data_IF_993850041713
#
_entry.id   IF_993850041713
#
_cell.length_a   1.000
_cell.length_b   1.000
_cell.length_c   1.000
_cell.angle_alpha   90.00
_cell.angle_beta   90.00
_cell.angle_gamma   90.00
#
_symmetry.space_group_name_H-M   'P 1'
#
loop_
_entity.id
_entity.type
_entity.pdbx_description
1 polymer ?
#
# COMPACT_ATOMS: atom_id res chain seq x y z
N UNK A 1 2.57 34.23 31.76
CA UNK A 1 2.94 33.24 30.83
C UNK A 1 2.02 32.57 30.52
N UNK A 2 1.16 32.72 29.34
CA UNK A 2 -0.08 31.57 29.00
C UNK A 2 0.58 30.69 28.44
N UNK A 3 0.79 29.33 27.96
CA UNK A 3 1.02 28.37 27.41
C UNK A 3 -0.34 27.81 26.57
N UNK A 4 -0.10 28.25 25.17
CA UNK A 4 -0.86 27.23 23.98
C UNK A 4 -0.75 26.36 23.48
N UNK A 5 -1.59 25.58 23.90
CA UNK A 5 -1.55 24.23 23.08
C UNK A 5 -1.99 23.93 21.59
N UNK A 6 -1.55 23.67 20.91
CA UNK A 6 -2.40 23.36 19.55
C UNK A 6 -2.44 22.24 19.10
N UNK A 7 -3.65 21.39 19.40
CA UNK A 7 -4.14 20.21 19.26
C UNK A 7 -4.50 20.18 17.68
N UNK A 8 -3.56 19.58 16.80
CA UNK A 8 -3.62 19.60 15.38
C UNK A 8 -4.96 17.85 15.04
N UNK A 9 -5.75 18.60 15.27
CA UNK A 9 -7.06 17.40 14.75
C UNK A 9 -6.70 17.16 13.40
N UNK A 10 -6.31 15.67 13.03
CA UNK A 10 -5.81 15.01 12.04
C UNK A 10 -6.63 14.27 11.36
N UNK A 11 -8.03 15.20 10.89
CA UNK A 11 -9.48 14.34 10.14
C UNK A 11 -8.59 13.22 8.91
N UNK A 12 -8.29 12.09 9.71
CA UNK A 12 -8.56 11.21 8.54
C UNK A 12 -9.93 10.82 7.54
N UNK A 13 -10.21 11.73 6.79
CA UNK A 13 -10.67 11.40 5.70
C UNK A 13 -11.21 9.72 5.28
N UNK A 14 -12.21 9.49 5.40
CA UNK A 14 -12.88 7.96 4.89
C UNK A 14 -12.62 8.38 3.70
N UNK A 15 -12.20 7.65 3.00
CA UNK A 15 -12.40 7.50 1.20
C UNK A 15 -13.74 7.12 0.94
N UNK A 16 -14.73 7.88 0.09
CA UNK A 16 -15.98 7.46 -0.46
C UNK A 16 -15.86 6.57 -1.30
N UNK A 17 -14.83 6.09 -1.79
CA UNK A 17 -15.05 5.26 -3.26
C UNK A 17 -15.43 3.82 -2.90
N UNK A 18 -15.85 3.13 -4.01
CA UNK A 18 -17.01 1.86 -3.81
C UNK A 18 -15.78 0.64 -3.11
N UNK A 19 -14.75 0.54 -3.91
CA UNK A 19 -13.23 -0.20 -2.88
C UNK A 19 -13.44 0.22 -1.62
N UNK A 20 -13.47 0.92 -0.86
CA UNK A 20 -13.36 1.74 0.74
C UNK A 20 -15.02 0.94 1.36
N UNK A 21 -16.01 1.24 0.82
CA UNK A 21 -16.87 0.61 1.15
C UNK A 21 -17.60 -0.68 1.55
N UNK A 22 -16.66 -1.64 0.60
CA UNK A 22 -16.30 -2.95 0.50
C UNK A 22 -16.28 -4.01 1.66
N UNK A 23 -17.07 -5.41 2.25
CA UNK A 23 -16.41 -5.84 2.49
C UNK A 23 -15.12 -6.72 2.05
N UNK A 24 -15.92 -6.94 0.85
CA UNK A 24 -14.96 -8.05 0.18
C UNK A 24 -13.82 -6.85 -0.87
N UNK A 25 -12.53 -6.44 -0.33
CA UNK A 25 -11.99 -5.72 -0.50
C UNK A 25 -11.04 -6.61 -1.30
N UNK A 26 -10.29 -6.09 -2.75
CA UNK A 26 -9.37 -6.72 -3.47
C UNK A 26 -8.48 -6.67 -2.63
N UNK A 27 -7.40 -7.98 -2.98
CA UNK A 27 -5.70 -7.78 -2.06
C UNK A 27 -4.57 -7.64 -3.40
N UNK A 28 -3.76 -6.36 -3.38
CA UNK A 28 -2.76 -6.56 -3.52
C UNK A 28 -1.45 -7.22 -3.42
N UNK A 29 -0.90 -7.71 -4.12
CA UNK A 29 1.11 -8.08 -4.86
C UNK A 29 1.53 -7.07 -5.14
N UNK A 30 2.39 -6.55 -4.33
CA UNK A 30 3.34 -5.65 -5.11
C UNK A 30 4.95 -5.73 -4.54
N UNK A 31 5.38 -6.41 -6.04
CA UNK A 31 6.93 -6.49 -6.70
C UNK A 31 7.81 -5.12 -6.37
N UNK A 32 8.35 -5.14 -5.02
CA UNK A 32 8.98 -3.71 -5.25
C UNK A 32 10.35 -3.79 -5.20
N UNK A 33 11.50 -2.50 -5.35
CA UNK A 33 12.68 -2.78 -5.27
C UNK A 33 13.39 -3.64 -5.80
N UNK A 34 14.70 -2.56 -6.33
CA UNK A 34 15.98 -3.00 -7.11
C UNK A 34 16.97 -2.63 -6.49
N UNK A 35 18.10 -2.83 -7.40
CA UNK A 35 19.20 -1.92 -7.38
C UNK A 35 19.38 -0.85 -7.43
N UNK A 36 18.33 0.28 -8.05
CA UNK A 36 18.21 1.36 -8.16
C UNK A 36 17.19 1.86 -7.30
N UNK A 37 15.90 1.14 -7.23
CA UNK A 37 14.76 1.72 -6.47
C UNK A 37 14.93 0.86 -4.94
N UNK A 38 14.96 1.98 -3.82
CA UNK A 38 15.17 1.57 -2.79
C UNK A 38 13.51 0.87 -2.13
N UNK A 39 13.50 -0.23 -1.75
CA UNK A 39 12.13 -0.61 -1.70
C UNK A 39 11.23 -0.06 -0.42
N UNK A 40 12.45 0.14 1.11
CA UNK A 40 11.66 0.72 1.88
C UNK A 40 11.17 1.98 1.56
N UNK A 41 11.73 2.56 0.32
CA UNK A 41 11.04 3.95 -0.03
C UNK A 41 9.53 3.87 -0.95
N UNK A 42 9.58 2.64 -1.75
CA UNK A 42 8.66 2.69 -2.13
C UNK A 42 7.13 2.04 -1.63
N UNK A 43 7.80 1.05 -0.23
CA UNK A 43 6.84 0.52 0.63
C UNK A 43 6.06 1.69 1.38
N UNK A 44 6.62 2.55 2.00
CA UNK A 44 6.21 3.75 2.36
C UNK A 44 5.03 4.54 2.23
N UNK A 45 5.74 4.62 0.73
CA UNK A 45 4.94 5.83 0.28
C UNK A 45 3.57 5.00 -0.58
N UNK A 46 3.67 3.82 -1.18
CA UNK A 46 2.44 3.03 -1.55
C UNK A 46 1.55 2.79 -0.81
N UNK A 47 2.27 2.44 0.66
CA UNK A 47 0.54 1.48 1.70
C UNK A 47 0.21 2.94 1.94
N UNK A 48 0.73 3.80 1.69
CA UNK A 48 -0.65 5.08 2.56
C UNK A 48 -2.13 5.17 1.21
N UNK A 49 -1.62 4.80 0.34
CA UNK A 49 -2.51 4.85 -1.15
C UNK A 49 -3.17 4.03 -0.48
N UNK A 50 -2.75 2.83 -0.86
CA UNK A 50 -3.57 1.38 -0.26
C UNK A 50 -4.11 1.51 1.07
N UNK A 51 -4.22 1.80 2.15
CA UNK A 51 -4.60 1.97 3.22
C UNK A 51 -5.79 3.27 3.11
N UNK A 52 -5.74 4.03 2.58
CA UNK A 52 -6.44 4.96 2.08
C UNK A 52 -8.01 4.61 1.49
N UNK A 53 -7.81 3.42 0.78
CA UNK A 53 -8.62 2.70 -0.50
C UNK A 53 -8.82 1.29 0.22
N UNK A 54 -8.56 1.04 1.68
CA UNK A 54 -8.81 -0.23 2.61
C UNK A 54 -8.35 -1.46 1.16
N UNK A 55 -7.40 -1.13 0.66
CA UNK A 55 -6.62 -2.07 -0.04
C UNK A 55 -5.40 -3.46 0.37
N UNK A 56 -5.82 -4.72 1.32
CA UNK A 56 -4.49 -5.53 2.13
C UNK A 56 -3.69 -5.50 0.56
N UNK A 57 -2.39 -5.21 1.03
CA UNK A 57 -1.30 -5.15 0.45
C UNK A 57 0.29 -6.34 0.67
N UNK A 58 0.65 -7.24 0.25
CA UNK A 58 1.39 -8.27 0.46
C UNK A 58 2.71 -7.26 -0.06
N UNK A 59 3.85 -6.95 0.05
CA UNK A 59 4.97 -6.35 -0.70
C UNK A 59 5.84 -7.82 -0.76
N UNK A 60 6.46 -8.72 -1.84
CA UNK A 60 7.80 -8.97 -2.35
C UNK A 60 8.95 -8.15 -3.42
N UNK A 61 10.34 -8.38 -2.34
CA UNK A 61 11.27 -8.10 -3.16
C UNK A 61 12.00 -8.98 -4.21
N UNK A 62 12.28 -10.38 -3.95
CA UNK A 62 12.61 -11.10 -4.63
C UNK A 62 11.58 -11.75 -6.04
N UNK A 63 12.03 -11.72 -7.25
CA UNK A 63 11.32 -11.89 -8.33
C UNK A 63 11.01 -12.88 -8.47
N UNK A 64 11.96 -14.43 -7.89
CA UNK A 64 10.72 -15.92 -7.96
C UNK A 64 10.35 -16.17 -6.82
N UNK A 65 10.00 -15.01 -6.08
CA UNK A 65 8.50 -14.90 -5.23
C UNK A 65 7.03 -14.72 -6.20
N UNK A 66 7.35 -14.00 -7.37
CA UNK A 66 6.56 -14.03 -7.88
C UNK A 66 5.96 -15.25 -8.92
N UNK A 67 5.31 -15.71 -8.51
CA UNK A 67 4.65 -17.34 -8.99
C UNK A 67 2.88 -17.52 -8.69
N UNK A 68 2.53 -18.38 -9.62
CA UNK A 68 1.56 -18.96 -9.47
C UNK A 68 0.48 -18.81 -8.58
N UNK A 69 1.50 -19.35 -7.16
CA UNK A 69 0.68 -19.66 -6.21
C UNK A 69 0.83 -18.00 -5.02
N UNK A 70 1.53 -17.22 -5.22
CA UNK A 70 1.43 -15.69 -4.74
C UNK A 70 0.27 -15.17 -5.82
N UNK A 71 0.33 -15.28 -6.79
CA UNK A 71 -0.94 -14.75 -7.84
C UNK A 71 -2.22 -15.23 -7.64
N UNK A 72 -2.73 -16.43 -7.11
CA UNK A 72 -4.07 -16.98 -6.75
C UNK A 72 -4.79 -16.80 -6.04
N UNK A 73 -4.25 -15.44 -4.90
CA UNK A 73 -4.88 -14.83 -4.03
C UNK A 73 -5.33 -13.38 -4.38
N UNK A 74 -4.51 -13.07 -5.02
CA UNK A 74 -4.43 -11.22 -5.16
C UNK A 74 -5.27 -10.94 -6.43
N UNK A 75 -5.66 -9.79 -6.58
CA UNK A 75 -6.68 -9.60 -7.46
C UNK A 75 -6.00 -8.30 -8.21
N UNK A 76 -5.23 -8.05 -7.67
CA UNK A 76 -3.73 -6.73 -8.16
C UNK A 76 -2.22 -6.95 -8.02
N UNK A 77 -1.80 -6.92 -9.15
CA UNK A 77 -0.49 -7.01 -9.53
C UNK A 77 0.51 -5.66 -9.18
N UNK A 78 1.08 -5.26 -8.47
CA UNK A 78 1.51 -4.02 -8.63
C UNK A 78 3.36 -4.42 -8.76
N UNK A 79 3.71 -3.38 -9.98
CA UNK A 79 5.51 -4.02 -9.88
C UNK A 79 5.80 -2.37 -10.08
N UNK A 80 6.64 -2.36 -8.94
CA UNK A 80 7.65 -0.82 -9.04
C UNK A 80 9.05 -1.01 -8.77
N UNK A 81 9.72 -0.94 -9.84
CA UNK A 81 10.58 -1.72 -10.13
C UNK A 81 11.39 -1.31 -11.68
N UNK A 82 12.81 -1.87 -12.13
CA UNK A 82 13.40 -1.57 -13.24
C UNK A 82 13.46 -2.88 -14.01
N UNK A 83 13.13 -3.22 -15.09
CA UNK A 83 13.68 -4.29 -15.99
C UNK A 83 14.49 -5.04 -15.77
#
# INVERSE_FOLDING_TARGET
MTLVLFFTFGASAKSDSAVYSTARRPRALALIGDRYHSPVYIRDNLINALVRENIPVTFIEEVTALNAASLSEHQILIILRDG
#
